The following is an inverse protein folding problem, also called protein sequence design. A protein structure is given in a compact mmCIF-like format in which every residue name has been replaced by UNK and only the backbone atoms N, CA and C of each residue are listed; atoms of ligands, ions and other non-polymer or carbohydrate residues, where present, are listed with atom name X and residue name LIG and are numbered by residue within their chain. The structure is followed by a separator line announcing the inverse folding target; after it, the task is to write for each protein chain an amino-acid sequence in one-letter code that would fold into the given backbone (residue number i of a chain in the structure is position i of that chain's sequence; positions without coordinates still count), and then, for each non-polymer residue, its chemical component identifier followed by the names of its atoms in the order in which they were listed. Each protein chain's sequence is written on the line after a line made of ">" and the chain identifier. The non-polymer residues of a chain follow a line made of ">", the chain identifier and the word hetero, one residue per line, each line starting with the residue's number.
data_IF_113341416033
#
_entry.id   IF_113341416033
#
_cell.length_a   1.000
_cell.length_b   1.000
_cell.length_c   1.000
_cell.angle_alpha   90.00
_cell.angle_beta   90.00
_cell.angle_gamma   90.00
#
_symmetry.space_group_name_H-M   'P 1'
#
loop_
_entity.id
_entity.type
_entity.pdbx_description
1 polymer ?
#
# COMPACT_ATOMS: atom_id res chain seq x y z
N UNK A 1 1.09 -10.65 6.13
CA UNK A 1 1.11 -9.91 4.44
C UNK A 1 2.57 -9.73 3.75
N UNK A 2 2.45 -8.82 4.22
CA UNK A 2 3.98 -8.44 2.67
C UNK A 2 5.21 -9.55 2.96
N UNK A 3 5.53 -10.02 4.14
CA UNK A 3 6.34 -11.25 4.63
C UNK A 3 6.65 -12.11 3.99
N UNK A 4 5.20 -12.65 3.48
CA UNK A 4 4.71 -13.64 3.07
C UNK A 4 5.10 -13.98 1.51
N UNK A 5 4.86 -12.77 0.83
CA UNK A 5 5.30 -12.17 -0.46
C UNK A 5 6.95 -12.43 -1.17
N UNK A 6 7.51 -11.65 0.07
CA UNK A 6 8.86 -11.07 0.01
C UNK A 6 9.64 -11.63 0.78
N UNK A 7 9.32 -12.68 1.82
CA UNK A 7 10.19 -12.99 3.05
C UNK A 7 10.43 -11.68 3.73
N UNK A 8 11.02 -12.49 4.85
CA UNK A 8 11.32 -11.55 5.69
C UNK A 8 12.55 -10.28 5.72
N UNK A 9 13.52 -10.79 4.64
CA UNK A 9 14.35 -10.06 3.99
C UNK A 9 13.77 -9.00 3.11
N UNK A 10 12.97 -9.66 2.21
CA UNK A 10 12.90 -9.07 1.36
C UNK A 10 11.55 -7.64 1.26
N UNK A 11 10.84 -8.06 2.57
CA UNK A 11 9.47 -6.98 3.10
C UNK A 11 10.95 -6.21 3.58
N UNK A 12 11.85 -6.60 4.27
CA UNK A 12 12.90 -5.51 4.97
C UNK A 12 13.35 -4.23 4.23
N UNK A 13 14.11 -5.43 3.46
CA UNK A 13 14.25 -4.10 2.17
C UNK A 13 13.83 -3.33 1.46
N UNK A 14 12.05 -3.55 0.95
CA UNK A 14 10.93 -2.84 0.94
C UNK A 14 10.82 -1.78 1.90
N UNK A 15 10.51 -2.11 3.10
CA UNK A 15 10.25 -1.27 3.93
C UNK A 15 11.81 -0.04 4.03
N UNK A 16 12.52 -0.08 4.09
CA UNK A 16 14.37 0.50 3.90
C UNK A 16 14.14 1.45 2.48
N UNK A 17 14.17 1.18 1.86
CA UNK A 17 13.72 1.44 0.26
C UNK A 17 12.51 2.51 0.26
N UNK A 18 11.30 2.78 1.41
CA UNK A 18 10.07 3.40 1.46
C UNK A 18 10.54 4.22 1.98
N UNK A 19 10.72 4.32 3.66
CA UNK A 19 11.44 5.21 4.19
C UNK A 19 12.62 5.76 3.84
N UNK A 20 13.28 5.13 3.09
CA UNK A 20 14.67 6.36 2.30
C UNK A 20 14.06 7.34 1.28
N UNK A 21 12.79 6.92 0.43
CA UNK A 21 12.30 7.70 -0.10
C UNK A 21 10.82 9.01 -0.03
N UNK A 22 10.23 8.56 1.18
CA UNK A 22 9.94 8.87 2.43
C UNK A 22 10.16 9.84 2.91
N UNK A 23 11.11 10.27 3.64
CA UNK A 23 11.67 9.90 5.18
C UNK A 23 11.07 10.49 6.33
N UNK A 24 9.73 8.93 6.09
CA UNK A 24 8.86 8.69 6.99
C UNK A 24 8.27 7.51 7.32
N UNK A 25 7.94 7.12 8.19
CA UNK A 25 7.28 5.90 8.79
C UNK A 25 6.10 5.56 7.25
N UNK A 26 7.00 4.06 6.63
CA UNK A 26 5.87 4.17 5.33
C UNK A 26 4.22 3.85 5.64
N UNK A 27 3.58 3.70 6.58
CA UNK A 27 2.28 3.16 7.33
C UNK A 27 1.95 4.40 7.61
N UNK A 28 2.29 5.37 8.19
CA UNK A 28 1.91 6.58 8.75
C UNK A 28 1.73 7.28 7.38
N UNK A 29 2.79 7.26 6.48
CA UNK A 29 2.49 7.88 5.30
C UNK A 29 1.10 7.31 4.40
N UNK A 30 1.03 5.92 4.64
CA UNK A 30 -0.18 5.16 3.89
C UNK A 30 -1.43 5.74 4.34
N UNK A 31 -1.33 6.05 5.50
CA UNK A 31 -2.73 6.71 6.01
C UNK A 31 -2.83 7.71 6.25
N UNK A 32 -1.95 8.86 6.03
CA UNK A 32 -2.02 10.21 5.94
C UNK A 32 -1.90 11.37 4.62
N UNK A 33 -1.25 10.44 3.81
CA UNK A 33 -0.95 10.67 2.23
C UNK A 33 -0.90 9.68 1.68
N UNK A 34 -1.78 8.88 1.02
CA UNK A 34 -1.58 7.75 0.12
C UNK A 34 -1.41 7.83 -1.10
N UNK A 35 -1.64 8.97 -1.70
CA UNK A 35 -1.29 9.07 -3.01
C UNK A 35 0.46 8.95 -2.96
N UNK A 36 0.68 9.93 -2.28
CA UNK A 36 2.51 9.81 -1.76
C UNK A 36 3.36 8.24 -1.34
N UNK A 37 1.88 7.89 -0.97
CA UNK A 37 2.60 6.04 -0.96
C UNK A 37 2.86 5.62 -2.08
N UNK A 38 1.96 5.93 -2.63
CA UNK A 38 1.40 5.11 -4.36
C UNK A 38 2.92 5.84 -5.06
N UNK A 39 3.20 6.86 -4.89
CA UNK A 39 4.67 7.55 -5.46
C UNK A 39 5.36 6.79 -5.22
N UNK A 40 5.92 6.60 -4.32
CA UNK A 40 7.24 5.99 -3.29
C UNK A 40 7.06 4.29 -4.33
N UNK A 41 6.36 4.01 -3.85
CA UNK A 41 5.82 2.52 -4.81
C UNK A 41 6.29 2.38 -5.76
N UNK A 42 5.69 3.61 -6.73
CA UNK A 42 6.08 3.58 -8.35
C UNK A 42 6.98 4.17 -8.21
N UNK A 43 8.13 4.52 -7.59
CA UNK A 43 9.72 5.30 -7.77
C UNK A 43 10.16 3.88 -7.82
N UNK A 44 10.13 2.69 -6.93
CA UNK A 44 10.43 1.41 -6.86
C UNK A 44 10.31 0.10 -7.91
N UNK A 45 8.92 0.19 -8.26
CA UNK A 45 8.82 -1.05 -9.16
C UNK A 45 8.20 -0.46 -10.62
N UNK A 46 8.26 1.04 -10.65
CA UNK A 46 7.68 1.27 -12.19
C UNK A 46 6.59 1.22 -12.18
N UNK A 47 6.65 0.49 -13.72
CA UNK A 47 5.52 -0.44 -14.16
C UNK A 47 4.65 -0.88 -13.53
N UNK A 48 5.65 -1.87 -12.92
CA UNK A 48 5.03 -2.95 -11.92
C UNK A 48 4.12 -2.59 -10.69
N UNK A 49 4.42 -1.15 -10.47
CA UNK A 49 3.89 -0.45 -9.17
C UNK A 49 2.09 -1.14 -9.08
N UNK A 50 1.15 -1.05 -10.13
CA UNK A 50 -0.27 -1.08 -10.28
C UNK A 50 -0.13 -2.26 -9.86
N UNK A 51 0.57 -3.45 -10.31
CA UNK A 51 0.38 -5.18 -10.05
C UNK A 51 0.67 -5.40 -8.61
N UNK A 52 1.92 -4.84 -8.49
CA UNK A 52 2.20 -4.86 -6.92
C UNK A 52 1.46 -4.66 -5.94
N UNK A 53 0.81 -3.43 -6.37
CA UNK A 53 -0.24 -2.70 -5.47
C UNK A 53 -1.47 -3.99 -5.19
N UNK A 54 -2.27 -4.22 -6.11
CA UNK A 54 -3.29 -5.24 -6.20
C UNK A 54 -2.50 -6.88 -5.91
N UNK A 55 -1.57 -6.91 -5.49
CA UNK A 55 -0.90 -8.33 -5.02
C UNK A 55 -1.33 -8.12 -3.47
N UNK A 56 -0.52 -6.87 -3.28
CA UNK A 56 -0.82 -6.36 -1.87
C UNK A 56 -2.23 -6.15 -1.40
N UNK A 57 -3.22 -5.57 -1.92
CA UNK A 57 -4.40 -5.70 -1.51
C UNK A 57 -5.30 -7.03 -1.59
N UNK A 58 -5.37 -7.34 -2.57
CA UNK A 58 -5.45 -9.12 -2.52
C UNK A 58 -5.21 -9.81 -1.58
N UNK A 59 -4.06 -10.19 -0.61
CA UNK A 59 -3.51 -10.58 0.39
C UNK A 59 -4.03 -9.57 1.75
N UNK A 60 -4.47 -8.87 1.76
CA UNK A 60 -5.24 -8.23 2.81
C UNK A 60 -6.58 -8.17 3.15
N UNK A 61 -7.19 -8.76 1.67
CA UNK A 61 -8.62 -8.72 1.86
C UNK A 61 -8.47 -10.53 2.06
N UNK A 62 -8.04 -10.94 1.73
CA UNK A 62 -7.87 -12.56 2.19
C UNK A 62 -7.87 -12.80 3.69
N UNK A 63 -7.13 -11.28 4.03
CA UNK A 63 -6.59 -11.76 5.50
C UNK A 63 -7.64 -11.13 6.28
N UNK A 64 -8.10 -10.40 5.92
CA UNK A 64 -9.64 -9.87 6.71
C UNK A 64 -9.29 -8.36 6.97
N UNK A 65 -8.03 -7.76 6.68
CA UNK A 65 -7.53 -6.94 7.17
C UNK A 65 -7.63 -5.15 6.16
N UNK A 66 -8.27 -5.68 4.97
CA UNK A 66 -8.94 -4.82 4.47
C UNK A 66 -10.56 -5.47 3.50
N UNK A 67 -11.27 -4.19 4.08
CA UNK A 67 -12.84 -4.62 3.44
C UNK A 67 -12.65 -3.68 2.25
N UNK A 68 -12.41 -4.83 1.01
CA UNK A 68 -12.83 -4.31 -0.25
C UNK A 68 -13.10 -5.71 -1.58
N UNK A 69 -14.07 -5.87 -1.91
CA UNK A 69 -14.55 -6.62 -2.87
C UNK A 69 -13.65 -6.91 -4.57
N UNK A 70 -12.96 -6.00 -4.44
CA UNK A 70 -11.59 -6.05 -5.31
C UNK A 70 -10.79 -5.37 -4.93
N UNK A 71 -9.12 -6.03 -5.36
CA UNK A 71 -8.07 -5.11 -5.19
C UNK A 71 -7.85 -4.04 -5.73
N UNK A 72 -8.40 -3.76 -6.84
CA UNK A 72 -8.64 -2.23 -7.77
C UNK A 72 -8.90 -1.11 -7.15
N UNK A 73 -10.16 -1.72 -6.20
CA UNK A 73 -10.40 -0.84 -5.04
C UNK A 73 -9.29 0.47 -4.12
N UNK A 74 -8.39 -0.43 -3.59
CA UNK A 74 -7.61 0.02 -3.09
C UNK A 74 -6.47 0.28 -3.76
N UNK A 75 -6.10 0.45 -5.05
CA UNK A 75 -5.40 0.94 -6.18
C UNK A 75 -5.93 2.59 -6.52
N UNK A 76 -7.33 2.52 -6.58
CA UNK A 76 -7.54 3.52 -6.72
C UNK A 76 -7.98 4.48 -5.31
N UNK A 77 -8.10 4.15 -4.38
CA UNK A 77 -7.90 4.85 -3.53
C UNK A 77 -6.46 5.45 -2.95
N UNK A 78 -5.51 4.71 -3.20
CA UNK A 78 -3.98 5.03 -3.17
C UNK A 78 -3.76 6.59 -3.95
N UNK A 79 -4.59 6.78 -5.49
CA UNK A 79 -4.57 7.56 -6.66
C UNK A 79 -5.01 8.45 -6.77
N UNK A 80 -6.38 8.55 -5.84
CA UNK A 80 -7.34 9.85 -5.44
C UNK A 80 -6.22 10.79 -4.55
N UNK A 81 -6.59 11.76 -5.09
CA UNK A 81 -5.37 13.24 -4.45
C UNK A 81 -6.24 13.54 -3.43
N UNK A 82 -7.52 13.49 -4.30
CA UNK A 82 -8.64 14.26 -3.02
C UNK A 82 -9.56 13.53 -1.82
N UNK A 83 -9.61 12.36 -2.43
CA UNK A 83 -11.15 11.26 -1.62
C UNK A 83 -9.97 10.43 -0.71
N UNK A 84 -8.77 9.96 -1.56
CA UNK A 84 -8.02 8.74 -1.43
C UNK A 84 -7.76 8.07 -0.16
N UNK A 85 -7.69 9.29 1.04
CA UNK A 85 -7.68 9.11 2.33
C UNK A 85 -8.67 8.69 3.00
N UNK A 86 -10.03 8.93 2.60
CA UNK A 86 -10.94 8.92 3.62
C UNK A 86 -11.70 7.80 2.84
N UNK A 87 -11.76 7.29 1.60
CA UNK A 87 -11.32 6.05 1.24
C UNK A 87 -10.85 4.94 1.84
N UNK A 88 -9.64 4.82 1.59
CA UNK A 88 -8.52 3.77 2.27
C UNK A 88 -9.01 3.99 3.61
N UNK A 89 -8.97 4.75 4.49
CA UNK A 89 -9.44 4.99 6.02
C UNK A 89 -10.98 3.95 6.00
N UNK A 90 -11.54 3.90 5.25
CA UNK A 90 -13.50 3.05 5.22
C UNK A 90 -12.78 1.66 5.12
N UNK A 91 -12.16 1.60 4.31
CA UNK A 91 -11.43 0.17 3.83
C UNK A 91 -10.87 -0.39 5.11
N UNK A 92 -9.77 0.08 5.57
CA UNK A 92 -8.94 -0.51 6.44
C UNK A 92 -9.83 -1.15 7.61
N UNK A 93 -10.32 -2.08 7.98
CA UNK A 93 -10.36 -2.46 9.42
C UNK A 93 -9.33 -1.90 10.75
N UNK A 94 -9.36 -0.92 11.15
CA UNK A 94 -8.91 -0.66 12.40
C UNK A 94 -9.46 -1.24 13.29
N UNK A 95 -8.77 -2.25 14.22
CA UNK A 95 -9.05 -3.42 14.95
C UNK A 95 -9.97 -2.45 16.12
#
# INVERSE_FOLDING_TARGET
>A
MLEALLGKAGLRVLEYHLEKLLQEDPYSVLCSEPHRFYLAVKNIFGQGADMMIRIMAKKMIEEGALEASDPSEFLEALKDQRKGREKLLKMLRLL
#
